data_IF_967602449789
#
_entry.id   IF_967602449789
#
_cell.length_a   1.000
_cell.length_b   1.000
_cell.length_c   1.000
_cell.angle_alpha   90.00
_cell.angle_beta   90.00
_cell.angle_gamma   90.00
#
_symmetry.space_group_name_H-M   'P 1'
#
loop_
_entity.id
_entity.type
_entity.pdbx_description
1 polymer ?
#
# COMPACT_ATOMS: atom_id res chain seq x y z
N UNK A 1 22.00 -10.34 -5.15
CA UNK A 1 20.70 -10.61 -4.70
C UNK A 1 20.16 -9.81 -3.88
N UNK A 2 20.86 -8.70 -3.36
CA UNK A 2 20.65 -7.57 -2.38
C UNK A 2 19.64 -6.66 -2.91
N UNK A 3 20.24 -6.20 -4.26
CA UNK A 3 19.66 -5.45 -5.11
C UNK A 3 18.31 -5.79 -5.46
N UNK A 4 17.76 -6.87 -5.78
CA UNK A 4 16.57 -7.70 -6.54
C UNK A 4 15.80 -7.51 -4.61
N UNK A 5 16.13 -7.72 -3.54
CA UNK A 5 14.82 -7.79 -2.48
C UNK A 5 15.01 -6.14 -2.16
N UNK A 6 16.04 -5.39 -2.66
CA UNK A 6 15.28 -3.72 -2.32
C UNK A 6 14.57 -3.55 -3.13
N UNK A 7 14.84 -3.94 -4.12
CA UNK A 7 13.28 -3.13 -5.34
C UNK A 7 12.24 -3.80 -5.09
N UNK A 8 12.24 -4.64 -3.84
CA UNK A 8 10.92 -4.97 -3.90
C UNK A 8 10.82 -4.56 -2.31
N UNK A 9 11.42 -4.63 -1.10
CA UNK A 9 11.41 -4.61 0.13
C UNK A 9 11.55 -2.86 0.52
N UNK A 10 12.00 -2.36 -0.09
CA UNK A 10 12.42 -0.85 0.67
C UNK A 10 10.82 -0.13 -0.20
N UNK A 11 10.11 -0.51 -1.25
CA UNK A 11 8.48 0.08 -1.60
C UNK A 11 7.80 -0.33 -0.43
N UNK A 12 7.64 -1.69 -0.05
CA UNK A 12 6.75 -2.59 0.34
C UNK A 12 6.68 -1.88 1.90
N UNK A 13 8.01 -1.35 2.38
CA UNK A 13 8.59 -1.21 3.54
C UNK A 13 7.86 0.50 3.96
N UNK A 14 8.43 1.31 3.03
CA UNK A 14 7.67 2.47 2.73
C UNK A 14 6.01 2.53 2.88
N UNK A 15 5.54 1.30 2.11
CA UNK A 15 4.14 1.65 1.87
C UNK A 15 3.37 1.11 3.22
N UNK A 16 4.35 0.27 3.63
CA UNK A 16 3.50 -0.28 5.31
C UNK A 16 3.47 0.87 6.25
N UNK A 17 5.04 1.61 6.14
CA UNK A 17 5.19 3.02 7.11
C UNK A 17 3.61 3.97 7.08
N UNK A 18 3.74 4.02 5.60
CA UNK A 18 1.97 5.07 5.06
C UNK A 18 1.10 4.74 5.26
N UNK A 19 1.03 3.21 4.98
CA UNK A 19 -0.98 2.42 5.12
C UNK A 19 -1.08 2.60 6.99
N UNK A 20 -0.08 2.02 8.05
CA UNK A 20 0.37 1.49 8.92
C UNK A 20 -0.58 3.24 9.75
N UNK A 21 -0.14 4.76 9.27
CA UNK A 21 -0.35 6.10 9.61
C UNK A 21 -1.73 6.13 9.10
N UNK A 22 -1.87 5.94 7.78
CA UNK A 22 -3.62 6.03 7.29
C UNK A 22 -4.15 5.44 8.41
N UNK A 23 -4.36 3.80 8.35
CA UNK A 23 -4.85 3.17 9.41
C UNK A 23 -5.27 3.90 11.23
N UNK A 24 -3.88 4.44 11.22
CA UNK A 24 -4.46 5.44 12.32
C UNK A 24 -5.12 6.54 12.67
N UNK A 25 -5.37 7.04 11.40
CA UNK A 25 -5.82 8.09 10.85
C UNK A 25 -7.54 7.95 10.96
N UNK A 26 -7.68 6.70 10.28
CA UNK A 26 -8.97 5.86 10.06
C UNK A 26 -9.76 5.60 10.92
N UNK A 27 -8.79 5.42 12.17
CA UNK A 27 -9.12 5.09 13.28
C UNK A 27 -9.88 6.39 14.55
N UNK A 28 -8.91 7.08 14.45
CA UNK A 28 -8.91 8.17 15.18
C UNK A 28 -10.44 9.47 14.25
N UNK A 29 -10.21 9.12 13.12
CA UNK A 29 -11.95 9.65 12.83
C UNK A 29 -13.35 9.42 13.23
N UNK A 30 -13.08 7.74 13.81
CA UNK A 30 -14.55 7.59 14.46
C UNK A 30 -14.38 7.86 16.47
N UNK A 31 -13.41 9.05 16.80
CA UNK A 31 -13.41 9.49 17.88
C UNK A 31 -14.35 10.86 18.07
N UNK A 32 -14.63 11.15 16.44
CA UNK A 32 -15.74 12.46 16.31
C UNK A 32 -15.07 14.08 16.89
N UNK A 33 -13.45 13.81 17.01
CA UNK A 33 -12.58 15.11 17.27
C UNK A 33 -12.34 15.76 15.51
N UNK A 34 -12.62 15.13 14.65
CA UNK A 34 -12.04 15.80 13.30
C UNK A 34 -12.32 16.02 11.79
N UNK A 35 -13.07 16.79 12.10
CA UNK A 35 -13.97 17.42 11.07
C UNK A 35 -13.55 18.37 9.94
N UNK A 36 -12.79 18.94 9.88
CA UNK A 36 -11.66 19.37 8.71
C UNK A 36 -10.44 19.46 8.15
N UNK A 37 -9.36 19.53 9.53
CA UNK A 37 -8.13 19.35 9.30
C UNK A 37 -7.09 17.49 9.05
N UNK A 38 -8.15 16.76 8.30
CA UNK A 38 -7.87 15.61 7.92
C UNK A 38 -7.59 15.17 6.17
N UNK A 39 -8.78 16.36 5.75
CA UNK A 39 -9.24 16.30 4.40
C UNK A 39 -7.90 16.00 3.38
N UNK A 40 -7.42 17.30 3.79
CA UNK A 40 -6.02 17.35 2.55
C UNK A 40 -4.65 16.60 2.57
N UNK A 41 -4.89 15.02 4.11
CA UNK A 41 -3.73 14.53 4.53
C UNK A 41 -4.02 13.48 3.77
N UNK A 42 -5.31 13.24 3.44
CA UNK A 42 -5.50 11.49 3.72
C UNK A 42 -5.42 11.33 1.89
N UNK A 43 -5.85 12.63 1.11
CA UNK A 43 -5.56 12.60 -0.38
C UNK A 43 -4.18 11.83 -0.97
N UNK A 44 -3.06 12.94 -0.01
CA UNK A 44 -1.42 12.94 -0.29
C UNK A 44 -0.97 11.30 -0.05
N UNK A 45 -1.54 11.40 1.25
CA UNK A 45 -0.83 9.22 1.46
C UNK A 45 -1.70 8.49 0.91
N UNK A 46 -2.34 8.63 0.21
CA UNK A 46 -3.53 7.78 -0.42
C UNK A 46 -3.05 7.23 -1.84
N UNK A 47 -2.32 8.10 -2.45
CA UNK A 47 -1.70 8.24 -3.39
C UNK A 47 -0.59 7.51 -3.64
N UNK A 48 0.38 7.71 -2.67
CA UNK A 48 1.52 7.30 -2.35
C UNK A 48 1.29 5.75 -1.76
N UNK A 49 0.73 5.58 -0.97
CA UNK A 49 0.22 4.39 -0.66
C UNK A 49 0.26 3.44 -1.61
N UNK A 50 -0.49 3.47 -2.68
CA UNK A 50 -0.85 2.80 -4.30
C UNK A 50 0.28 2.51 -5.22
N UNK A 51 0.94 4.15 -4.96
CA UNK A 51 1.84 4.22 -5.73
C UNK A 51 3.26 2.61 -5.56
N UNK A 52 3.50 3.45 -4.06
CA UNK A 52 4.61 2.30 -4.04
C UNK A 52 4.06 0.80 -3.50
N UNK A 53 2.90 0.12 -3.21
CA UNK A 53 2.29 -0.94 -3.27
C UNK A 53 2.44 -1.29 -4.64
N UNK A 54 1.97 -0.85 -5.73
CA UNK A 54 1.83 -1.15 -7.15
C UNK A 54 3.06 -1.45 -7.61
N UNK A 55 4.01 -0.52 -7.08
CA UNK A 55 5.45 -0.63 -7.68
C UNK A 55 6.39 -1.91 -7.45
N UNK A 56 5.74 -2.23 -5.90
CA UNK A 56 6.87 -3.58 -5.22
C UNK A 56 5.88 -4.71 -5.71
N UNK A 57 4.63 -4.94 -6.25
CA UNK A 57 4.20 -5.52 -6.80
C UNK A 57 4.77 -5.88 -8.00
N UNK A 58 4.81 -5.33 -8.87
CA UNK A 58 5.62 -4.89 -10.27
C UNK A 58 6.66 -5.89 -9.79
N UNK A 59 7.33 -5.15 -9.23
CA UNK A 59 9.10 -5.57 -9.34
C UNK A 59 8.71 -7.39 -8.98
N UNK A 60 8.30 -7.70 -7.92
CA UNK A 60 8.18 -9.04 -7.22
C UNK A 60 7.86 -9.80 -9.02
N UNK A 61 6.72 -8.89 -9.65
CA UNK A 61 6.21 -9.85 -11.08
C UNK A 61 7.39 -10.04 -11.97
N UNK A 62 7.72 -8.74 -12.28
CA UNK A 62 8.97 -8.94 -13.18
C UNK A 62 10.29 -9.29 -12.77
N UNK A 63 10.77 -9.49 -11.41
CA UNK A 63 12.04 -10.13 -11.19
C UNK A 63 11.94 -11.68 -10.95
N UNK A 64 10.77 -12.52 -10.95
CA UNK A 64 10.05 -13.33 -10.69
C UNK A 64 9.22 -14.09 -11.60
N UNK A 65 9.63 -13.58 -13.10
CA UNK A 65 8.77 -14.51 -14.01
C UNK A 65 8.60 -15.62 -14.52
N UNK A 66 9.65 -16.33 -14.28
CA UNK A 66 9.27 -18.09 -14.33
C UNK A 66 8.80 -18.51 -12.76
N UNK A 67 8.82 -18.16 -11.68
CA UNK A 67 8.22 -18.35 -10.47
C UNK A 67 7.12 -17.88 -10.46
N UNK A 68 5.89 -17.00 -11.21
CA UNK A 68 5.06 -16.95 -10.82
C UNK A 68 3.91 -17.51 -9.76
N UNK A 69 3.59 -18.23 -11.00
CA UNK A 69 2.69 -19.24 -10.65
C UNK A 69 2.74 -19.95 -9.55
N UNK A 70 3.97 -20.23 -8.67
CA UNK A 70 4.75 -20.74 -7.60
C UNK A 70 4.21 -19.88 -6.35
N UNK A 71 4.31 -18.36 -6.65
CA UNK A 71 4.10 -17.20 -5.57
C UNK A 71 2.71 -17.07 -5.58
N UNK A 72 2.10 -16.77 -7.13
CA UNK A 72 0.40 -16.97 -7.20
C UNK A 72 0.02 -18.36 -5.76
N UNK A 73 0.48 -19.10 -5.67
CA UNK A 73 -0.02 -20.49 -5.62
C UNK A 73 -0.34 -20.00 -3.90
N UNK A 74 0.83 -19.32 -3.19
CA UNK A 74 0.90 -19.14 -2.01
C UNK A 74 0.22 -17.36 -1.48
N UNK A 75 0.22 -16.49 -1.96
CA UNK A 75 -0.33 -15.22 -2.26
C UNK A 75 -1.90 -15.16 -2.47
N UNK A 76 -2.29 -15.83 -3.35
CA UNK A 76 -3.96 -15.72 -4.03
C UNK A 76 -4.58 -15.50 -2.88
N UNK A 77 -5.03 -16.02 -1.86
CA UNK A 77 -6.19 -15.77 -1.44
C UNK A 77 -6.12 -14.43 -0.29
N UNK A 78 -4.55 -14.35 0.03
CA UNK A 78 -4.25 -13.28 1.07
C UNK A 78 -4.56 -11.94 0.19
N UNK A 79 -4.00 -11.71 -0.79
CA UNK A 79 -3.65 -10.91 -2.19
C UNK A 79 -5.18 -10.25 -2.05
N UNK A 80 -6.04 -11.77 -2.54
CA UNK A 80 -7.45 -11.39 -3.35
C UNK A 80 -8.26 -10.63 -1.97
N UNK A 81 -8.27 -10.89 -0.50
CA UNK A 81 -8.88 -10.28 0.37
C UNK A 81 -8.44 -8.93 0.91
N UNK A 82 -6.92 -8.47 0.66
CA UNK A 82 -6.40 -7.33 0.51
C UNK A 82 -6.82 -6.17 -0.46
N UNK A 83 -7.00 -6.56 -1.92
CA UNK A 83 -7.21 -6.37 -2.88
C UNK A 83 -8.69 -5.54 -2.85
N UNK A 84 -9.56 -6.63 -2.21
CA UNK A 84 -11.07 -6.61 -1.81
C UNK A 84 -11.63 -5.23 -0.62
N UNK A 85 -10.52 -5.20 0.37
CA UNK A 85 -10.30 -4.14 1.18
C UNK A 85 -10.02 -2.97 0.49
N UNK A 86 -8.93 -3.05 -0.47
CA UNK A 86 -8.58 -1.88 -0.35
C UNK A 86 -9.55 -0.93 -1.62
N UNK A 87 -10.48 -2.04 -2.48
CA UNK A 87 -11.15 -1.48 -3.04
C UNK A 87 -12.32 -1.36 -2.32
N UNK A 88 -13.08 -1.28 -1.28
CA UNK A 88 -14.01 -1.20 -0.06
C UNK A 88 -13.55 0.55 0.17
N UNK A 89 -12.39 0.14 0.61
CA UNK A 89 -11.48 1.14 1.02
C UNK A 89 -11.69 2.64 -0.31
N UNK A 90 -11.27 2.44 -1.19
CA UNK A 90 -11.49 3.29 -2.52
C UNK A 90 -12.66 4.30 -2.49
N UNK A 91 -13.96 3.03 -3.02
CA UNK A 91 -15.53 3.45 -2.58
C UNK A 91 -15.97 4.37 -1.58
N UNK A 92 -15.50 4.14 0.34
CA UNK A 92 -15.72 4.81 1.27
C UNK A 92 -15.04 6.15 1.19
N UNK A 93 -13.66 5.85 0.65
CA UNK A 93 -12.91 6.97 0.56
C UNK A 93 -13.66 8.71 -0.55
N UNK A 94 -13.50 7.66 -1.57
CA UNK A 94 -14.72 8.77 -2.39
C UNK A 94 -16.09 9.48 -1.79
N UNK A 95 -16.82 8.49 -1.38
CA UNK A 95 -18.11 8.83 -0.65
C UNK A 95 -18.07 9.67 0.49
N UNK A 96 -17.13 9.59 1.46
CA UNK A 96 -16.39 10.08 2.59
C UNK A 96 -16.28 11.59 2.26
N UNK A 97 -15.23 11.68 1.46
CA UNK A 97 -14.39 13.05 1.52
C UNK A 97 -15.17 13.92 0.27
N UNK A 98 -15.44 13.37 -0.85
CA UNK A 98 -16.05 14.02 -2.29
C UNK A 98 -17.87 13.62 -2.09
N UNK A 99 -18.52 13.28 -1.63
CA UNK A 99 -19.98 13.44 -1.75
C UNK A 99 -20.79 13.59 -0.70
N UNK A 100 -20.13 13.03 0.39
CA UNK A 100 -20.57 13.33 1.73
C UNK A 100 -20.90 14.77 2.23
N UNK A 101 -22.29 15.73 2.54
CA UNK A 101 -21.68 16.92 3.01
C UNK A 101 -22.13 17.19 4.52
N UNK A 102 -21.86 15.89 5.05
CA UNK A 102 -22.13 15.91 6.87
C UNK A 102 -20.74 15.18 7.40
N UNK A 103 -20.63 15.98 8.40
CA UNK A 103 -19.28 15.62 9.52
C UNK A 103 -20.07 14.59 10.50
N UNK A 104 -21.19 14.09 10.59
CA UNK A 104 -22.06 13.27 11.12
C UNK A 104 -20.79 11.25 10.55
N UNK A 105 -20.38 11.08 11.88
CA UNK A 105 -20.11 9.81 11.93
C UNK A 105 -21.05 8.36 11.20
N UNK A 106 -21.46 8.08 10.55
CA UNK A 106 -22.01 7.38 9.79
C UNK A 106 -21.55 5.29 9.93
N UNK A 107 -22.41 4.75 9.54
CA UNK A 107 -21.66 3.43 9.38
C UNK A 107 -20.32 3.28 8.03
N UNK A 108 -20.79 4.03 7.17
CA UNK A 108 -19.09 4.42 6.29
C UNK A 108 -18.09 4.34 6.70
N UNK A 109 -18.26 5.29 7.61
CA UNK A 109 -17.12 5.62 8.21
C UNK A 109 -16.58 4.26 9.19
N UNK A 110 -17.23 3.61 9.90
CA UNK A 110 -16.66 2.46 10.18
C UNK A 110 -16.31 1.02 9.19
N UNK A 111 -17.01 1.31 8.39
CA UNK A 111 -16.56 0.61 7.12
C UNK A 111 -14.89 0.60 5.84
N UNK A 112 -15.31 1.64 6.05
CA UNK A 112 -13.69 2.59 5.78
C UNK A 112 -12.29 2.02 7.08
N UNK A 113 -12.87 2.40 7.85
CA UNK A 113 -12.03 1.81 9.31
C UNK A 113 -11.25 0.67 9.09
N UNK A 114 -12.81 -0.39 9.39
CA UNK A 114 -12.85 -2.22 9.22
C UNK A 114 -11.59 -2.47 7.79
N UNK A 115 -12.31 -1.30 6.66
CA UNK A 115 -11.26 -2.56 5.05
C UNK A 115 -10.11 -1.84 5.75
N UNK A 116 -9.39 -0.80 6.05
CA UNK A 116 -8.29 -1.00 6.48
C UNK A 116 -7.52 -1.99 7.35
N UNK A 117 -8.10 -2.16 8.24
CA UNK A 117 -7.85 -3.27 9.56
C UNK A 117 -7.52 -4.53 8.71
N UNK A 118 -8.31 -4.81 7.36
CA UNK A 118 -8.67 -6.19 6.79
C UNK A 118 -7.24 -6.48 5.77
N UNK A 119 -7.06 -5.14 5.25
CA UNK A 119 -6.44 -4.99 4.43
C UNK A 119 -4.68 -4.81 4.98
N UNK A 120 -4.53 -4.63 6.28
CA UNK A 120 -3.30 -4.59 6.95
C UNK A 120 -3.12 -5.97 7.28
N UNK A 121 -4.26 -6.64 8.03
CA UNK A 121 -4.05 -8.21 8.09
C UNK A 121 -3.49 -9.09 6.68
N UNK A 122 -4.45 -9.15 5.70
CA UNK A 122 -4.06 -10.01 4.70
C UNK A 122 -3.16 -9.37 4.35
N UNK A 123 -2.67 -7.85 3.71
CA UNK A 123 -0.88 -7.84 3.17
C UNK A 123 -0.04 -8.14 3.85
N UNK A 124 0.06 -8.67 4.91
CA UNK A 124 0.89 -8.26 6.58
C UNK A 124 0.89 -10.23 6.02
N UNK A 125 0.01 -11.36 5.80
CA UNK A 125 0.30 -12.40 5.25
C UNK A 125 0.60 -12.61 3.84
N UNK A 126 0.15 -11.98 3.22
CA UNK A 126 1.06 -11.58 1.81
C UNK A 126 2.39 -11.68 1.64
N UNK A 127 3.08 -10.52 2.57
CA UNK A 127 4.24 -9.92 2.53
C UNK A 127 5.03 -11.61 3.61
N UNK A 128 4.71 -12.12 4.02
CA UNK A 128 5.16 -13.33 5.04
C UNK A 128 5.33 -14.17 4.57
N UNK A 129 4.02 -14.82 3.51
CA UNK A 129 4.16 -16.14 2.23
C UNK A 129 5.00 -15.76 1.09
N UNK A 130 5.15 -14.16 0.39
CA UNK A 130 6.00 -14.00 -0.29
C UNK A 130 7.01 -14.30 -0.25
N UNK A 131 7.69 -13.05 1.14
CA UNK A 131 9.03 -13.89 1.38
C UNK A 131 9.44 -15.32 2.00
N UNK A 132 8.79 -16.03 2.39
CA UNK A 132 8.75 -17.30 2.44
C UNK A 132 9.31 -18.39 0.66
N UNK A 133 8.39 -18.04 0.00
CA UNK A 133 8.54 -18.19 -1.02
C UNK A 133 10.18 -18.05 -1.63
N UNK A 134 10.30 -16.59 -1.37
CA UNK A 134 11.59 -16.12 -1.90
C UNK A 134 12.66 -16.14 -0.92
N UNK A 135 12.67 -17.05 -0.04
CA UNK A 135 13.79 -17.23 0.77
C UNK A 135 13.97 -18.70 1.16
N UNK A 136 12.78 -19.40 1.07
CA UNK A 136 12.76 -21.23 1.42
C UNK A 136 12.65 -21.81 0.16
N UNK A 137 12.09 -21.32 -1.23
CA UNK A 137 12.57 -21.80 -2.49
C UNK A 137 13.72 -21.65 -3.18
N UNK A 138 14.23 -20.41 -2.94
CA UNK A 138 14.80 -19.56 -3.54
C UNK A 138 14.96 -19.92 -5.29
N UNK A 139 13.71 -19.32 -6.11
CA UNK A 139 13.60 -19.08 -7.19
C UNK A 139 14.24 -18.10 -7.70
N UNK A 140 14.68 -18.50 -9.21
CA UNK A 140 15.75 -17.60 -9.98
C UNK A 140 15.04 -16.31 -10.10
N UNK A 141 16.29 -15.36 -10.11
CA UNK A 141 15.42 -14.04 -10.37
C UNK A 141 15.87 -13.49 -11.88
N UNK A 142 15.08 -13.22 -12.07
CA UNK A 142 15.41 -12.04 -13.64
C UNK A 142 15.97 -10.77 -12.98
N UNK A 143 17.42 -11.31 -14.13
CA UNK A 143 18.48 -10.09 -13.48
C UNK A 143 18.38 -8.74 -14.30
N UNK A 144 18.08 -9.17 -15.85
CA UNK A 144 18.29 -8.23 -16.98
C UNK A 144 17.37 -7.00 -16.90
N UNK A 145 16.52 -6.47 -15.64
CA UNK A 145 16.19 -5.53 -15.62
C UNK A 145 16.15 -5.06 -14.60
N UNK A 146 17.35 -5.11 -13.57
CA UNK A 146 17.43 -4.15 -12.76
C UNK A 146 18.61 -3.04 -13.10
N UNK A 147 18.81 -2.80 -14.49
CA UNK A 147 19.67 -1.70 -14.54
C UNK A 147 18.49 -0.55 -15.15
N UNK A 148 16.76 -0.97 -15.94
CA UNK A 148 16.69 0.06 -15.54
C UNK A 148 15.28 -0.02 -14.35
N UNK A 149 15.16 -0.66 -13.48
CA UNK A 149 14.33 -0.64 -12.89
C UNK A 149 15.02 0.40 -11.31
N UNK A 150 16.08 0.28 -10.99
CA UNK A 150 17.04 0.94 -10.06
C UNK A 150 16.90 2.39 -10.23
N UNK A 151 17.27 3.10 -11.25
CA UNK A 151 16.97 4.49 -11.88
C UNK A 151 14.87 4.63 -11.47
N UNK A 152 14.28 3.34 -11.80
CA UNK A 152 12.86 4.20 -11.41
C UNK A 152 12.44 4.12 -10.32
N UNK A 153 13.09 3.15 -9.28
CA UNK A 153 12.80 3.17 -7.94
C UNK A 153 13.03 4.82 -7.61
N UNK A 154 14.25 4.98 -8.15
CA UNK A 154 14.82 6.31 -7.40
C UNK A 154 13.76 7.18 -8.08
N UNK A 155 13.35 7.31 -9.10
CA UNK A 155 12.53 8.43 -9.59
C UNK A 155 10.86 8.36 -8.93
N UNK A 156 10.31 6.86 -8.82
CA UNK A 156 9.14 6.91 -8.14
C UNK A 156 9.08 7.29 -6.61
N UNK A 157 10.31 7.22 -5.81
CA UNK A 157 10.84 7.50 -4.50
C UNK A 157 10.91 9.36 -4.61
N UNK A 158 11.52 9.30 -5.22
CA UNK A 158 11.40 11.12 -5.67
C UNK A 158 9.98 12.27 -5.85
N UNK A 159 9.33 11.06 -6.86
CA UNK A 159 7.79 11.99 -6.72
C UNK A 159 7.07 11.68 -5.82
N UNK A 160 6.93 10.67 -5.00
CA UNK A 160 5.85 9.99 -3.56
C UNK A 160 6.70 10.92 -2.36
N UNK A 161 7.68 11.73 -2.17
CA UNK A 161 8.33 12.62 -1.77
C UNK A 161 7.90 14.36 -1.91
N UNK A 162 7.27 14.52 -2.41
CA UNK A 162 6.62 15.86 -3.12
C UNK A 162 5.76 15.97 -2.43
N UNK A 163 4.65 15.09 -2.44
CA UNK A 163 3.06 15.16 -1.92
C UNK A 163 3.80 15.27 -0.13
N UNK A 164 4.26 14.30 0.25
CA UNK A 164 4.71 14.19 1.71
C UNK A 164 5.52 15.46 2.29
N UNK A 165 6.49 15.73 1.39
CA UNK A 165 7.09 17.49 1.84
C UNK A 165 5.75 18.72 1.56
N UNK A 166 5.02 18.67 1.36
CA UNK A 166 4.12 19.77 0.80
C UNK A 166 3.05 19.48 1.99
N UNK A 167 2.85 18.05 2.70
CA UNK A 167 2.28 17.91 3.95
C UNK A 167 2.90 18.11 4.99
N UNK A 168 4.41 18.25 5.14
CA UNK A 168 5.06 18.87 6.52
C UNK A 168 5.33 19.75 6.54
N UNK A 169 5.52 20.51 5.76
CA UNK A 169 5.89 21.66 4.99
C UNK A 169 4.77 23.13 5.49
N UNK A 170 3.24 22.15 5.02
CA UNK A 170 2.03 23.16 5.05
C UNK A 170 1.54 22.99 6.23
N UNK A 171 1.89 22.22 7.38
CA UNK A 171 1.74 22.22 8.58
C UNK A 171 2.26 23.13 9.80
#
# INVERSE_FOLDING_TARGET
MITVYALIYIPILLFVLAFLYETFLSLKRLSGKSGSKLSGYVDATWEVTNTLLVFGVVMLLMLFTKSIDVIAAYVFTSTFIAATALLIRAITYLYIFYVRQSNRITPVDWLFALSHLVAAGALVVTVLSATYVLFAKHPEANTQFIPYFLPGLAFVLAICAIPMWRLYRER
#
